data_IF_606061905544
#
_entry.id   IF_606061905544
#
_cell.length_a   1.000
_cell.length_b   1.000
_cell.length_c   1.000
_cell.angle_alpha   90.00
_cell.angle_beta   90.00
_cell.angle_gamma   90.00
#
_symmetry.space_group_name_H-M   'P 1'
#
loop_
_entity.id
_entity.type
_entity.pdbx_description
1 polymer ?
#
# COMPACT_ATOMS: atom_id res chain seq x y z
N UNK A 1 4.74 -1.58 18.50
CA UNK A 1 3.18 -1.45 17.66
C UNK A 1 2.35 -1.63 18.43
N UNK A 2 2.64 -2.92 18.18
CA UNK A 2 1.11 -4.09 18.86
C UNK A 2 0.81 -3.59 20.53
N UNK A 3 1.70 -3.50 20.88
CA UNK A 3 1.32 -3.16 22.24
C UNK A 3 1.35 -1.92 22.65
N UNK A 4 1.22 -1.11 21.55
CA UNK A 4 0.94 0.16 21.88
C UNK A 4 -0.65 0.60 21.08
N UNK A 5 -1.14 -0.33 20.26
CA UNK A 5 -2.05 -0.39 19.51
C UNK A 5 -2.92 -0.41 20.38
N UNK A 6 -2.85 -2.20 20.70
CA UNK A 6 -3.68 -2.82 22.08
C UNK A 6 -5.12 -3.41 21.28
N UNK A 7 -4.96 -4.12 20.32
CA UNK A 7 -5.92 -4.21 19.19
C UNK A 7 -7.24 -3.13 18.83
N UNK A 8 -6.98 -2.19 19.32
CA UNK A 8 -8.01 -1.31 18.77
C UNK A 8 -8.24 -1.15 17.49
N UNK A 9 -6.79 -1.60 17.02
CA UNK A 9 -7.10 -1.96 14.88
C UNK A 9 -6.09 -2.77 14.64
N UNK A 10 -6.64 -3.25 13.58
CA UNK A 10 -5.39 -4.57 12.90
C UNK A 10 -4.35 -3.64 12.33
N UNK A 11 -3.27 -4.78 12.41
CA UNK A 11 -1.97 -4.31 12.57
C UNK A 11 -1.54 -5.01 11.47
N UNK A 12 -0.98 -4.82 10.25
CA UNK A 12 -0.58 -5.35 9.09
C UNK A 12 1.29 -5.36 9.51
N UNK A 13 1.88 -6.60 9.54
CA UNK A 13 3.48 -6.62 9.61
C UNK A 13 4.18 -6.85 8.28
N UNK A 14 4.70 -6.30 8.02
CA UNK A 14 5.54 -6.59 6.79
C UNK A 14 7.18 -7.69 7.34
N UNK A 15 6.49 -8.63 6.28
CA UNK A 15 7.65 -10.04 6.50
C UNK A 15 7.97 -10.04 4.88
N UNK A 16 8.51 -9.03 4.00
CA UNK A 16 8.79 -9.05 2.87
C UNK A 16 10.79 -9.13 3.31
N UNK A 17 11.28 -9.89 2.20
CA UNK A 17 12.66 -9.76 2.39
C UNK A 17 12.89 -10.52 1.17
N UNK A 18 14.22 -10.08 0.47
CA UNK A 18 14.79 -10.45 -0.71
C UNK A 18 14.64 -11.62 -0.69
N UNK A 19 14.91 -12.49 -0.03
CA UNK A 19 15.02 -14.62 0.11
C UNK A 19 13.93 -14.97 1.08
N UNK A 20 13.69 -16.25 1.02
CA UNK A 20 12.96 -16.47 1.53
C UNK A 20 13.07 -16.99 3.27
N UNK A 21 13.90 -17.14 2.96
CA UNK A 21 15.13 -17.74 4.43
C UNK A 21 14.62 -16.27 5.69
N UNK A 22 14.59 -15.19 5.18
CA UNK A 22 14.40 -13.74 5.82
C UNK A 22 13.26 -13.62 6.11
N UNK A 23 11.89 -13.94 4.94
CA UNK A 23 10.56 -14.12 4.95
C UNK A 23 10.66 -14.66 5.88
N UNK A 24 10.69 -15.93 5.99
CA UNK A 24 10.85 -16.90 7.31
C UNK A 24 11.11 -16.03 8.78
N UNK A 25 12.22 -15.82 9.14
CA UNK A 25 12.70 -15.32 9.99
C UNK A 25 11.58 -13.86 10.47
N UNK A 26 11.18 -12.84 9.23
CA UNK A 26 10.29 -12.16 10.36
C UNK A 26 9.10 -12.67 10.21
N UNK A 27 8.54 -13.43 9.39
CA UNK A 27 7.22 -14.21 10.07
C UNK A 27 6.86 -14.88 11.64
N UNK A 28 8.63 -15.35 11.71
CA UNK A 28 8.61 -15.79 12.90
C UNK A 28 8.42 -14.96 13.88
N UNK A 29 9.46 -14.22 13.83
CA UNK A 29 9.30 -12.92 14.75
C UNK A 29 8.11 -11.76 14.87
N UNK A 30 7.09 -11.62 13.62
CA UNK A 30 5.90 -11.36 13.77
C UNK A 30 4.90 -12.51 14.84
N UNK A 31 4.74 -13.70 14.44
CA UNK A 31 4.06 -14.57 15.28
C UNK A 31 4.62 -14.24 16.78
N UNK A 32 5.99 -14.86 16.68
CA UNK A 32 5.66 -15.00 17.98
C UNK A 32 5.93 -13.62 18.98
N UNK A 33 5.43 -12.28 18.40
CA UNK A 33 4.82 -10.79 19.19
C UNK A 33 3.12 -10.72 19.15
N UNK A 34 2.91 -11.73 18.79
CA UNK A 34 1.03 -12.05 18.55
C UNK A 34 0.67 -10.99 17.26
N UNK A 35 1.51 -10.86 16.52
CA UNK A 35 0.91 -10.26 14.92
C UNK A 35 0.02 -11.76 14.27
N UNK A 36 -1.59 -10.62 14.11
CA UNK A 36 -2.13 -11.49 13.02
C UNK A 36 -2.60 -11.57 11.98
N UNK A 37 -1.72 -10.04 11.55
CA UNK A 37 -1.98 -10.41 9.78
C UNK A 37 -0.06 -9.67 9.27
N UNK A 38 0.11 -10.51 8.30
CA UNK A 38 1.19 -10.25 7.35
C UNK A 38 1.16 -10.03 6.27
N UNK A 39 1.77 -8.80 5.93
CA UNK A 39 2.01 -8.52 4.54
C UNK A 39 3.37 -9.04 3.90
N UNK A 40 3.56 -10.14 2.99
CA UNK A 40 4.59 -10.18 1.77
C UNK A 40 4.39 -10.45 0.66
N UNK A 41 5.67 -9.42 0.03
CA UNK A 41 5.97 -9.33 -1.42
C UNK A 41 6.32 -10.30 -2.30
N UNK A 42 5.36 -10.68 -2.89
CA UNK A 42 5.51 -12.03 -4.33
C UNK A 42 7.36 -11.84 -4.22
N UNK A 43 8.05 -12.83 -4.54
CA UNK A 43 9.20 -12.93 -5.03
C UNK A 43 9.17 -13.08 -6.42
N UNK A 44 10.58 -12.11 -6.95
CA UNK A 44 10.69 -11.96 -8.18
C UNK A 44 11.09 -13.22 -8.45
N UNK A 45 10.85 -13.67 -10.03
CA UNK A 45 11.32 -14.82 -10.59
C UNK A 45 10.64 -16.09 -10.65
N UNK A 46 9.91 -15.96 -9.27
CA UNK A 46 9.26 -17.37 -8.74
C UNK A 46 7.71 -17.41 -9.42
N UNK A 47 7.58 -18.31 -9.28
CA UNK A 47 5.93 -18.60 -10.48
C UNK A 47 5.23 -19.76 -10.00
N UNK A 48 4.18 -20.38 -10.45
CA UNK A 48 3.71 -21.53 -10.39
C UNK A 48 3.45 -22.24 -9.08
N UNK A 49 4.29 -23.67 -8.84
CA UNK A 49 4.25 -23.97 -7.91
C UNK A 49 5.66 -23.45 -6.68
N UNK A 50 6.33 -23.49 -7.41
CA UNK A 50 7.31 -22.68 -6.75
C UNK A 50 6.98 -21.90 -5.77
N UNK A 51 6.00 -20.85 -6.27
CA UNK A 51 5.46 -19.62 -5.70
C UNK A 51 4.30 -20.07 -4.38
N UNK A 52 3.48 -20.92 -4.78
CA UNK A 52 2.49 -21.57 -4.09
C UNK A 52 3.10 -22.16 -2.78
N UNK A 53 4.34 -22.85 -2.94
CA UNK A 53 5.22 -23.10 -1.93
C UNK A 53 5.90 -22.56 -0.81
N UNK A 54 6.30 -21.53 -1.18
CA UNK A 54 6.96 -20.57 -0.64
C UNK A 54 5.90 -19.61 0.12
N UNK A 55 4.45 -19.11 -0.24
CA UNK A 55 3.71 -18.99 0.05
C UNK A 55 2.94 -19.77 1.61
N UNK A 56 2.81 -21.24 1.29
CA UNK A 56 2.50 -22.09 2.34
C UNK A 56 3.44 -22.58 3.38
N UNK A 57 4.62 -22.12 3.20
CA UNK A 57 5.86 -22.36 4.46
C UNK A 57 5.37 -20.79 5.06
N UNK A 58 5.02 -19.88 4.39
CA UNK A 58 4.70 -18.66 5.25
C UNK A 58 3.84 -18.81 6.12
N UNK A 59 2.60 -18.98 5.51
CA UNK A 59 1.29 -19.33 6.00
C UNK A 59 1.28 -20.47 7.34
N UNK A 60 1.91 -21.45 6.90
CA UNK A 60 2.29 -22.38 7.84
C UNK A 60 2.55 -21.82 9.77
N UNK A 61 3.46 -20.38 9.52
CA UNK A 61 3.43 -19.72 10.73
C UNK A 61 1.87 -19.52 11.60
N UNK A 62 0.95 -19.38 10.57
CA UNK A 62 -0.47 -19.12 11.08
C UNK A 62 -0.91 -17.94 11.40
N UNK A 63 -0.92 -16.94 10.69
CA UNK A 63 -1.29 -15.99 10.37
C UNK A 63 -2.85 -15.79 10.23
N UNK A 64 -3.22 -15.27 10.85
CA UNK A 64 -5.24 -15.49 10.32
C UNK A 64 -5.14 -14.76 9.23
N UNK A 65 -4.71 -13.61 8.69
CA UNK A 65 -4.61 -12.95 7.27
C UNK A 65 -3.60 -12.64 6.81
N UNK A 66 -3.17 -13.06 5.69
CA UNK A 66 -1.90 -13.21 5.02
C UNK A 66 -2.28 -12.48 3.54
N UNK A 67 -1.40 -10.91 3.51
CA UNK A 67 -1.61 -10.14 2.60
C UNK A 67 -0.96 -10.30 1.70
N UNK A 68 -0.81 -10.81 0.70
CA UNK A 68 0.37 -10.94 -0.81
C UNK A 68 0.66 -9.98 -1.63
N UNK A 69 1.43 -8.73 -1.42
CA UNK A 69 1.66 -7.79 -2.36
C UNK A 69 2.74 -8.12 -3.67
N UNK A 70 1.78 -7.53 -4.62
CA UNK A 70 1.52 -7.89 -6.45
C UNK A 70 2.88 -6.41 -6.11
N UNK A 71 3.83 -6.87 -6.51
CA UNK A 71 4.47 -5.51 -6.66
C UNK A 71 5.56 -5.65 -8.21
N UNK A 72 5.38 -4.70 -8.84
CA UNK A 72 6.04 -4.59 -10.37
C UNK A 72 6.33 -3.48 -11.09
N UNK A 73 7.64 -2.97 -10.86
CA UNK A 73 7.98 -1.48 -11.39
C UNK A 73 7.57 -1.39 -12.82
N UNK A 74 8.12 -2.66 -13.99
CA UNK A 74 8.49 -2.60 -14.87
C UNK A 74 7.37 -3.41 -15.74
N UNK A 75 6.33 -4.47 -15.03
CA UNK A 75 5.35 -5.01 -15.78
C UNK A 75 3.74 -5.17 -15.24
N UNK A 76 2.90 -6.15 -15.59
CA UNK A 76 1.89 -6.48 -15.20
C UNK A 76 2.29 -7.61 -13.57
N UNK A 77 3.02 -7.74 -13.06
CA UNK A 77 3.15 -8.32 -11.76
C UNK A 77 2.91 -9.90 -11.37
N UNK A 78 2.69 -10.33 -10.79
CA UNK A 78 1.84 -11.63 -10.69
C UNK A 78 1.05 -12.11 -12.38
N UNK A 79 0.94 -13.12 -12.79
CA UNK A 79 0.14 -13.72 -13.54
C UNK A 79 -1.31 -14.06 -13.18
N UNK A 80 -2.49 -14.00 -13.09
CA UNK A 80 -3.87 -13.97 -12.92
C UNK A 80 -4.04 -15.47 -12.64
N UNK A 81 -3.35 -16.57 -13.53
CA UNK A 81 -3.34 -17.68 -12.94
C UNK A 81 -2.30 -18.43 -11.68
N UNK A 82 -0.90 -17.75 -11.25
CA UNK A 82 -0.72 -17.73 -10.29
C UNK A 82 -1.60 -16.99 -9.04
N UNK A 83 -2.29 -16.03 -9.27
CA UNK A 83 -2.49 -15.45 -8.28
C UNK A 83 -3.57 -16.31 -8.29
N UNK A 84 -4.87 -17.25 -8.80
CA UNK A 84 -5.87 -17.65 -8.92
C UNK A 84 -5.33 -19.41 -7.70
N UNK A 85 -3.86 -19.64 -8.58
CA UNK A 85 -2.96 -20.74 -7.82
C UNK A 85 -2.60 -20.32 -5.89
N UNK A 86 -2.33 -19.36 -5.84
CA UNK A 86 -2.25 -19.12 -4.37
C UNK A 86 -3.67 -18.53 -4.02
N UNK A 87 -4.54 -18.25 -4.39
CA UNK A 87 -6.12 -18.23 -4.19
C UNK A 87 -6.44 -19.62 -3.14
N UNK A 88 -6.43 -20.52 -4.15
CA UNK A 88 -7.10 -21.83 -4.28
C UNK A 88 -6.20 -22.55 -3.41
N UNK A 89 -4.77 -22.26 -3.21
CA UNK A 89 -3.30 -23.14 -2.45
C UNK A 89 -3.34 -23.34 -0.84
N UNK A 90 -3.24 -21.45 -0.69
CA UNK A 90 -2.45 -20.86 0.34
C UNK A 90 -3.86 -20.58 1.18
N UNK A 91 -3.59 -21.20 2.42
CA UNK A 91 -4.47 -20.56 3.69
C UNK A 91 -4.34 -19.44 3.98
N UNK A 92 -5.36 -18.83 4.46
CA UNK A 92 -5.12 -17.20 4.56
C UNK A 92 -4.86 -16.64 3.43
N UNK A 93 -4.73 -16.58 2.85
CA UNK A 93 -4.75 -15.69 1.78
C UNK A 93 -6.14 -15.28 1.57
N UNK A 94 -6.51 -14.01 2.25
CA UNK A 94 -7.27 -13.07 2.42
C UNK A 94 -7.07 -11.79 1.30
N UNK A 95 -6.46 -11.07 1.38
CA UNK A 95 -5.73 -9.96 0.95
C UNK A 95 -4.89 -9.94 -0.26
N UNK A 96 -5.43 -9.17 -1.73
CA UNK A 96 -4.08 -8.98 -2.16
C UNK A 96 -3.78 -7.23 -2.75
N UNK A 97 -2.35 -6.79 -2.47
CA UNK A 97 -2.30 -5.91 -2.48
C UNK A 97 -1.61 -5.39 -4.04
N UNK A 98 -2.02 -4.73 -4.88
CA UNK A 98 -1.88 -4.68 -6.58
C UNK A 98 -0.75 -3.42 -6.72
N UNK A 99 0.24 -3.07 -7.10
CA UNK A 99 0.89 -2.48 -7.04
C UNK A 99 2.23 -2.57 -8.33
N UNK A 100 1.36 -2.62 -9.45
CA UNK A 100 1.67 -3.18 -10.92
C UNK A 100 1.51 -1.42 -12.09
N UNK A 101 1.96 -2.01 -13.22
CA UNK A 101 1.95 -1.11 -14.42
C UNK A 101 0.36 -1.38 -14.48
N UNK A 102 -0.06 -0.45 -15.43
CA UNK A 102 -1.73 -0.49 -15.72
C UNK A 102 -2.66 -1.78 -14.90
N UNK A 103 -2.59 -1.21 -13.33
CA UNK A 103 -3.10 -2.18 -12.61
C UNK A 103 -4.94 -1.98 -12.38
N UNK A 104 -5.22 -1.12 -13.12
CA UNK A 104 -6.56 -0.97 -13.24
C UNK A 104 -7.46 -2.15 -13.76
N UNK A 105 -6.97 -2.51 -15.25
CA UNK A 105 -7.22 -3.81 -15.99
C UNK A 105 -7.40 -4.98 -15.10
N UNK A 106 -6.13 -5.05 -14.16
CA UNK A 106 -5.85 -6.01 -13.12
C UNK A 106 -6.95 -6.53 -12.20
N UNK A 107 -7.37 -5.18 -11.30
CA UNK A 107 -8.27 -5.13 -10.69
C UNK A 107 -9.22 -6.29 -10.93
N UNK A 108 -9.94 -5.76 -12.32
CA UNK A 108 -11.31 -6.27 -12.61
C UNK A 108 -11.15 -7.43 -13.08
N UNK A 109 -10.09 -7.90 -13.55
CA UNK A 109 -9.56 -9.33 -13.84
C UNK A 109 -9.81 -10.20 -13.14
N UNK A 110 -8.89 -9.90 -11.60
CA UNK A 110 -8.76 -10.74 -10.34
C UNK A 110 -10.15 -10.77 -9.32
N UNK A 111 -10.70 -9.66 -9.72
CA UNK A 111 -12.18 -9.53 -8.65
C UNK A 111 -13.39 -10.92 -9.61
N UNK A 112 -12.87 -10.96 -11.21
CA UNK A 112 -14.02 -12.04 -11.25
C UNK A 112 -13.58 -12.91 -11.43
N UNK A 113 -12.55 -13.49 -11.60
CA UNK A 113 -11.42 -14.85 -11.40
C UNK A 113 -11.64 -15.23 -9.89
N UNK A 114 -11.76 -14.65 -8.78
CA UNK A 114 -11.84 -14.62 -6.86
C UNK A 114 -13.76 -14.66 -6.94
N UNK A 115 -14.34 -14.41 -7.56
CA UNK A 115 -15.70 -14.17 -7.59
C UNK A 115 -16.08 -13.19 -6.42
N UNK A 116 -15.32 -11.50 -7.02
CA UNK A 116 -15.01 -10.66 -5.55
C UNK A 116 -14.96 -11.11 -4.00
N UNK A 117 -14.64 -12.25 -4.09
CA UNK A 117 -14.21 -12.88 -2.83
C UNK A 117 -12.77 -12.30 -1.95
N UNK A 118 -11.65 -12.11 -2.93
CA UNK A 118 -10.53 -11.97 -2.29
C UNK A 118 -10.49 -10.23 -2.11
N UNK A 119 -9.88 -9.63 -0.97
CA UNK A 119 -9.76 -8.36 -1.08
C UNK A 119 -8.88 -7.70 -1.74
N UNK A 120 -8.77 -6.85 -2.09
CA UNK A 120 -8.21 -6.01 -3.08
C UNK A 120 -7.89 -4.59 -2.90
N UNK A 121 -6.02 -4.65 -2.39
CA UNK A 121 -5.77 -3.26 -1.91
C UNK A 121 -5.37 -2.52 -2.99
N UNK A 122 -4.75 -1.51 -3.31
CA UNK A 122 -4.25 -0.15 -4.10
C UNK A 122 -2.89 -0.58 -3.12
N UNK A 123 -2.05 0.24 -3.61
CA UNK A 123 -0.49 1.06 -3.36
C UNK A 123 -0.43 2.10 -3.79
N UNK A 124 0.85 1.93 -4.37
CA UNK A 124 1.21 2.94 -5.53
C UNK A 124 0.28 3.32 -6.84
N UNK A 125 -1.06 3.11 -7.01
CA UNK A 125 -2.05 2.95 -7.64
C UNK A 125 -2.79 4.11 -7.32
N UNK A 126 -2.50 5.49 -6.20
CA UNK A 126 -2.94 6.37 -5.52
C UNK A 126 -3.31 7.33 -7.17
N UNK A 127 -2.56 7.48 -7.63
CA UNK A 127 -2.81 8.53 -8.65
C UNK A 127 -4.07 8.15 -9.87
N UNK A 128 -4.15 6.66 -9.87
CA UNK A 128 -5.56 6.33 -10.19
C UNK A 128 -7.06 5.78 -9.36
N UNK A 129 -6.47 6.27 -8.15
CA UNK A 129 -7.95 5.79 -6.80
C UNK A 129 -9.17 6.38 -7.46
N UNK A 130 -9.44 6.92 -8.07
CA UNK A 130 -10.94 7.35 -8.67
C UNK A 130 -11.23 5.70 -9.45
N UNK A 131 -10.42 5.83 -10.43
CA UNK A 131 -10.64 4.80 -11.15
C UNK A 131 -10.78 2.89 -10.73
N UNK A 132 -10.01 3.08 -9.74
CA UNK A 132 -9.78 2.01 -9.01
C UNK A 132 -11.01 1.77 -8.06
N UNK A 133 -11.58 2.52 -7.36
CA UNK A 133 -12.69 2.77 -6.91
C UNK A 133 -14.04 1.91 -7.12
N UNK A 134 -14.10 2.70 -8.84
CA UNK A 134 -15.14 2.69 -9.39
C UNK A 134 -15.57 1.06 -9.74
N UNK A 135 -13.89 0.34 -9.80
CA UNK A 135 -13.36 -1.02 -10.20
C UNK A 135 -14.19 -1.92 -8.84
N UNK A 136 -14.32 -1.05 -8.02
CA UNK A 136 -14.70 -2.00 -6.50
C UNK A 136 -13.08 -2.34 -5.78
N UNK A 137 -12.12 -1.61 -5.85
CA UNK A 137 -11.38 -1.68 -5.09
C UNK A 137 -11.82 -1.52 -3.60
N UNK A 138 -11.15 -2.36 -2.39
CA UNK A 138 -11.52 -2.44 -1.11
C UNK A 138 -10.91 -1.78 -0.40
N UNK A 139 -9.37 -1.11 -0.50
CA UNK A 139 -8.79 -0.76 0.05
C UNK A 139 -7.62 -0.07 -0.26
N UNK A 140 -7.06 1.07 0.12
CA UNK A 140 -5.61 1.30 -0.62
C UNK A 140 -4.43 2.00 0.68
N UNK A 141 -3.00 1.68 0.61
CA UNK A 141 -2.34 1.77 1.33
C UNK A 141 -1.24 3.12 1.18
N UNK A 142 -1.96 4.25 1.65
CA UNK A 142 -0.86 5.10 0.92
C UNK A 142 -0.39 5.58 2.17
N UNK A 143 1.27 6.20 2.10
CA UNK A 143 2.74 6.52 2.76
C UNK A 143 2.12 7.75 3.60
N UNK A 144 1.01 8.44 3.40
CA UNK A 144 0.82 9.78 3.59
C UNK A 144 -0.80 10.65 3.16
N UNK A 145 -0.83 11.71 3.27
CA UNK A 145 -2.27 11.91 3.20
C UNK A 145 -3.03 11.02 3.62
N UNK A 146 -3.21 10.08 4.55
CA UNK A 146 -4.04 9.12 4.80
C UNK A 146 -5.85 9.40 5.12
N UNK A 147 -5.91 10.71 5.87
CA UNK A 147 -6.88 11.43 5.96
C UNK A 147 -7.44 12.04 4.70
N UNK A 148 -6.77 12.56 3.62
CA UNK A 148 -7.14 13.06 2.36
C UNK A 148 -7.68 11.87 1.74
N UNK A 149 -7.08 10.35 1.83
CA UNK A 149 -6.96 9.70 0.60
C UNK A 149 -8.61 8.70 1.44
N UNK A 150 -8.85 9.03 2.87
CA UNK A 150 -10.26 8.44 3.05
C UNK A 150 -11.58 9.45 3.10
N UNK A 151 -11.12 10.59 2.60
CA UNK A 151 -12.57 11.42 2.30
C UNK A 151 -12.60 11.26 1.03
N UNK A 152 -11.56 11.31 -0.10
CA UNK A 152 -11.72 11.14 -1.35
C UNK A 152 -12.43 9.46 -1.18
N UNK A 153 -12.33 8.33 -0.36
CA UNK A 153 -12.37 7.31 -0.61
C UNK A 153 -13.90 7.40 -0.24
N UNK A 154 -14.54 7.66 0.80
CA UNK A 154 -15.99 7.82 1.58
C UNK A 154 -16.72 8.78 0.92
N UNK A 155 -16.37 9.82 0.47
CA UNK A 155 -17.21 10.55 -1.11
C UNK A 155 -17.21 10.05 -1.96
N UNK A 156 -16.65 8.96 -2.43
CA UNK A 156 -16.99 8.16 -4.21
C UNK A 156 -17.66 6.93 -3.68
N UNK A 157 -17.89 6.34 -2.57
CA UNK A 157 -18.36 4.91 -2.56
C UNK A 157 -19.80 5.77 -1.85
N UNK A 158 -19.78 6.59 -1.01
CA UNK A 158 -20.91 7.50 -0.89
C UNK A 158 -21.55 8.09 -2.11
N UNK A 159 -21.44 7.69 -3.49
CA UNK A 159 -22.30 8.18 -4.81
C UNK A 159 -21.54 10.03 -4.81
N UNK A 160 -21.25 10.39 -3.89
CA UNK A 160 -20.34 12.03 -4.00
C UNK A 160 -19.20 12.33 -5.40
N UNK A 161 -19.56 11.52 -6.09
CA UNK A 161 -18.22 11.52 -7.20
C UNK A 161 -17.28 12.87 -7.43
N UNK A 162 -18.18 13.46 -7.41
CA UNK A 162 -17.93 14.79 -8.17
C UNK A 162 -16.87 15.55 -7.15
N UNK A 163 -17.96 15.31 -5.64
CA UNK A 163 -17.16 15.86 -4.55
C UNK A 163 -15.53 15.36 -4.30
N UNK A 164 -15.69 14.01 -4.11
CA UNK A 164 -14.58 13.04 -4.75
C UNK A 164 -13.22 13.44 -5.49
N UNK A 165 -13.89 13.67 -6.64
CA UNK A 165 -12.79 14.22 -7.86
C UNK A 165 -12.38 15.80 -7.54
N UNK A 166 -13.50 16.15 -7.11
CA UNK A 166 -12.58 18.42 -6.90
C UNK A 166 -11.40 17.83 -5.63
N UNK A 167 -11.83 16.88 -4.55
CA UNK A 167 -11.08 16.99 -3.49
C UNK A 167 -9.50 16.31 -4.29
N UNK A 168 -9.67 15.05 -5.15
CA UNK A 168 -8.47 14.22 -5.56
C UNK A 168 -7.62 15.24 -6.48
N UNK A 169 -7.83 16.34 -7.28
CA UNK A 169 -7.49 17.38 -8.35
C UNK A 169 -6.56 18.31 -7.20
N UNK A 170 -7.35 18.41 -6.10
CA UNK A 170 -6.44 19.37 -5.21
C UNK A 170 -4.88 18.37 -4.77
N UNK A 171 -4.51 17.44 -4.47
CA UNK A 171 -3.46 16.55 -4.49
C UNK A 171 -2.88 16.35 -5.92
N UNK A 172 -3.32 16.20 -6.53
CA UNK A 172 -2.76 15.62 -8.04
C UNK A 172 -1.14 16.14 -8.38
N UNK A 173 -1.18 18.01 -7.62
CA UNK A 173 0.35 17.87 -7.97
C UNK A 173 1.07 17.35 -6.77
N UNK A 174 1.13 17.23 -5.88
CA UNK A 174 1.58 16.40 -4.93
C UNK A 174 2.12 14.76 -5.33
N UNK A 175 1.06 13.82 -5.98
CA UNK A 175 1.10 13.02 -5.96
C UNK A 175 2.18 12.62 -7.52
N UNK A 176 2.06 13.82 -8.67
CA UNK A 176 2.71 13.99 -9.29
C UNK A 176 4.39 14.15 -9.04
N UNK A 177 4.31 15.07 -7.93
CA UNK A 177 5.80 15.34 -7.51
C UNK A 177 6.85 13.96 -6.62
N UNK A 178 5.52 13.90 -5.73
CA UNK A 178 5.78 12.40 -5.35
C UNK A 178 6.13 10.88 -6.08
N UNK A 179 5.94 10.53 -6.75
CA UNK A 179 5.67 9.76 -8.20
C UNK A 179 6.66 9.35 -9.00
N UNK A 180 8.06 10.88 -8.79
CA UNK A 180 8.75 10.85 -9.99
C UNK A 180 9.86 9.55 -9.54
N UNK A 181 9.81 9.55 -8.24
CA UNK A 181 10.88 8.00 -7.77
C UNK A 181 10.75 7.73 -6.19
N UNK A 182 10.93 7.13 -5.77
CA UNK A 182 10.52 6.08 -4.91
C UNK A 182 11.23 7.31 -3.49
N UNK A 183 12.62 7.08 -3.52
CA UNK A 183 13.41 8.10 -2.67
C UNK A 183 12.77 9.31 -2.43
N UNK A 184 12.11 9.97 -3.70
CA UNK A 184 11.22 11.25 -3.37
C UNK A 184 10.08 11.22 -2.61
N UNK A 185 9.32 10.47 -2.71
CA UNK A 185 8.20 10.27 -1.71
C UNK A 185 8.63 9.31 -0.44
N UNK A 186 9.60 8.60 -0.14
CA UNK A 186 9.80 8.53 1.13
C UNK A 186 10.26 9.91 1.92
N UNK A 187 11.12 10.58 1.29
CA UNK A 187 11.53 11.73 1.83
C UNK A 187 10.99 12.90 1.70
N UNK A 188 9.91 13.61 1.28
CA UNK A 188 8.39 14.08 0.77
C UNK A 188 7.81 13.52 2.27
N UNK A 189 7.18 12.47 1.95
CA UNK A 189 6.57 11.67 3.65
C UNK A 189 7.18 11.72 4.92
N UNK A 190 8.51 11.84 5.15
CA UNK A 190 8.96 11.79 5.79
C UNK A 190 8.99 13.47 6.56
N UNK A 191 9.21 14.77 5.70
CA UNK A 191 9.40 15.89 5.63
C UNK A 191 7.60 15.95 6.06
N UNK A 192 6.81 15.66 4.90
CA UNK A 192 5.45 15.84 6.10
C UNK A 192 4.96 15.72 7.64
N UNK A 193 5.35 14.44 8.01
CA UNK A 193 5.28 13.84 9.10
C UNK A 193 5.85 14.92 10.44
N UNK A 194 7.23 15.30 10.02
CA UNK A 194 7.81 16.40 10.98
C UNK A 194 6.92 17.61 10.74
N UNK A 195 6.59 18.05 9.61
CA UNK A 195 5.38 19.35 9.61
C UNK A 195 4.10 18.80 10.75
N UNK A 196 3.47 17.59 10.50
CA UNK A 196 2.24 17.31 11.30
C UNK A 196 2.75 17.29 12.51
N UNK A 197 4.25 17.35 13.08
CA UNK A 197 4.37 17.07 14.56
C UNK A 197 4.26 15.47 14.82
N UNK A 198 4.29 14.76 14.03
CA UNK A 198 4.43 13.02 14.30
C UNK A 198 6.10 12.86 14.36
N UNK A 199 6.82 12.87 13.83
CA UNK A 199 8.22 12.68 13.79
C UNK A 199 9.02 13.88 13.86
N UNK A 200 10.64 13.57 14.95
CA UNK A 200 10.52 14.62 15.53
C UNK A 200 11.85 14.77 14.27
N UNK A 201 12.36 14.49 13.37
CA UNK A 201 13.26 14.46 12.27
C UNK A 201 12.79 13.93 11.10
N UNK A 202 13.34 14.18 9.72
CA UNK A 202 13.51 13.56 8.99
C UNK A 202 14.31 12.77 7.82
N UNK A 203 14.96 12.16 8.71
CA UNK A 203 16.14 10.96 8.39
C UNK A 203 15.62 9.88 7.59
N UNK A 204 16.51 9.69 6.57
CA UNK A 204 16.55 8.69 6.26
C UNK A 204 16.64 7.43 7.25
N UNK A 205 16.07 5.94 7.14
CA UNK A 205 17.75 5.29 7.38
C UNK A 205 18.80 4.76 6.10
N UNK A 206 18.05 4.92 4.80
CA UNK A 206 18.89 4.14 3.31
C UNK A 206 19.48 5.33 3.14
N UNK A 207 20.10 5.44 1.95
CA UNK A 207 21.35 6.51 1.80
C UNK A 207 20.01 7.15 0.56
N UNK A 208 19.47 7.65 1.03
CA UNK A 208 18.35 8.51 0.06
C UNK A 208 18.88 10.24 0.36
N UNK A 209 18.99 10.54 -0.72
CA UNK A 209 19.47 12.30 -1.28
C UNK A 209 18.74 12.89 -0.81
N UNK A 210 19.58 14.28 0.44
CA UNK A 210 18.04 15.27 0.63
C UNK A 210 17.54 16.19 -0.96
N UNK A 211 16.86 16.85 -0.52
CA UNK A 211 16.64 17.73 -2.22
C UNK A 211 17.44 19.14 -2.20
N UNK A 212 17.36 19.25 -3.40
CA UNK A 212 18.07 20.80 -3.94
C UNK A 212 17.18 21.77 -3.20
N UNK A 213 17.77 22.70 -4.18
CA UNK A 213 17.08 24.19 -3.20
C UNK A 213 15.76 24.45 -4.39
N UNK A 214 15.80 24.08 -5.12
CA UNK A 214 14.48 23.86 -6.09
C UNK A 214 13.27 23.13 -5.82
N UNK A 215 13.80 21.60 -5.62
CA UNK A 215 12.78 20.73 -5.06
C UNK A 215 12.56 21.28 -3.61
N UNK A 216 13.39 21.55 -3.00
CA UNK A 216 12.76 22.45 -1.52
C UNK A 216 12.17 23.16 -1.22
N UNK A 217 11.92 24.00 -2.06
CA UNK A 217 10.98 25.36 -2.47
C UNK A 217 9.54 25.07 -2.88
N UNK A 218 9.43 24.12 -4.15
CA UNK A 218 8.32 23.00 -4.18
C UNK A 218 7.83 22.12 -3.02
N UNK A 219 8.70 21.51 -2.57
CA UNK A 219 8.38 20.66 -1.65
C UNK A 219 7.56 21.41 -0.42
N UNK A 220 8.00 22.27 -0.35
CA UNK A 220 7.59 23.47 0.83
C UNK A 220 6.07 24.06 0.58
N UNK A 221 5.90 24.09 -0.54
CA UNK A 221 4.96 25.16 -0.58
C UNK A 221 3.67 23.67 -1.24
N UNK A 222 4.35 21.94 -1.59
CA UNK A 222 3.41 21.35 -1.34
C UNK A 222 2.69 21.13 -0.36
N UNK A 223 3.63 20.90 0.84
CA UNK A 223 3.65 20.73 2.17
C UNK A 223 2.71 21.79 2.75
N UNK A 224 2.42 22.94 3.03
CA UNK A 224 1.45 23.53 2.96
C UNK A 224 0.33 23.43 2.37
N UNK A 225 0.19 23.90 1.16
CA UNK A 225 -1.23 22.74 0.28
C UNK A 225 -1.77 21.65 1.38
N UNK A 226 -0.83 20.87 1.86
CA UNK A 226 -1.32 19.49 2.38
C UNK A 226 -2.28 20.05 3.31
N UNK A 227 -1.32 20.57 4.32
CA UNK A 227 -1.72 21.12 5.89
C UNK A 227 -3.13 21.71 5.63
N UNK A 228 -3.38 23.16 4.74
CA UNK A 228 -4.02 23.49 4.17
C UNK A 228 -5.50 22.69 4.23
N UNK A 229 -5.19 21.79 3.32
CA UNK A 229 -6.53 20.87 2.69
C UNK A 229 -7.32 19.89 4.22
N UNK A 230 -5.82 19.30 4.73
CA UNK A 230 -6.27 18.65 5.97
C UNK A 230 -7.23 19.46 7.16
N UNK A 231 -6.65 20.47 7.09
CA UNK A 231 -7.68 21.40 8.22
C UNK A 231 -8.78 22.17 7.79
N UNK A 232 -9.22 22.20 6.80
CA UNK A 232 -10.53 22.26 6.30
C UNK A 232 -11.41 21.25 6.17
N UNK A 233 -11.00 19.38 5.94
CA UNK A 233 -11.84 18.55 6.64
C UNK A 233 -11.85 17.70 7.68
N UNK A 234 -10.99 18.66 8.26
CA UNK A 234 -10.98 17.62 10.03
C UNK A 234 -12.52 18.37 10.48
N UNK A 235 -13.30 18.39 10.30
CA UNK A 235 -14.67 18.38 10.99
C UNK A 235 -15.24 17.30 10.39
#
# INVERSE_FOLDING_TARGET
VLSYVENRIPVIIGCSASNQKERIRFAKAAKSKGAEWFLVQSPEGINGKQLVESFNEISSFGPKNLVIQDLSWHDNGLSDNDILSLYSKVDKFNALKIEVVNSGPKYSRIKKITNNTLHLSGGWAVSGLIEAIHRGVHSFIPSTMEIIFNDVYNLAINQKIDKARALFNLIIPIISFTHQHIDISIKFAKMLRVKEGIFDTNICRGAISDFDEYQLKEVNILLEKIISIQDKYKD
#
